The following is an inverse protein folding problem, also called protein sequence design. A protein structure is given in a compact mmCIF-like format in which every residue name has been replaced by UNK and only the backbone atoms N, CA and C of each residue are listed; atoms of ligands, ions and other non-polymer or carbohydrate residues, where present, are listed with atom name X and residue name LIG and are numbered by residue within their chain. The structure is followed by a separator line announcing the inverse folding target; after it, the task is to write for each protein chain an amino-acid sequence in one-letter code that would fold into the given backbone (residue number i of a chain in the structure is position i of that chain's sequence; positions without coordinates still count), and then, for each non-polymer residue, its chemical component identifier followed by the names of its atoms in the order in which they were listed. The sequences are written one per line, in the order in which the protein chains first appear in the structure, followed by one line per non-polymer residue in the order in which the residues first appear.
data_IF_450163035692
#
_entry.id   IF_450163035692
#
_cell.length_a   1.000
_cell.length_b   1.000
_cell.length_c   1.000
_cell.angle_alpha   90.00
_cell.angle_beta   90.00
_cell.angle_gamma   90.00
#
_symmetry.space_group_name_H-M   'P 1'
#
loop_
_entity.id
_entity.type
_entity.pdbx_description
1 polymer ?
#
# COMPACT_ATOMS: atom_id res chain seq x y z
N UNK A 1 -25.00 1.83 -0.85
CA UNK A 1 -24.39 0.30 0.00
C UNK A 1 -25.16 -0.61 0.75
N UNK A 2 -25.35 -1.30 0.79
CA UNK A 2 -26.56 -2.30 1.36
C UNK A 2 -25.85 -3.30 2.40
N UNK A 3 -24.19 -3.23 2.20
CA UNK A 3 -23.48 -4.71 3.12
C UNK A 3 -22.67 -3.84 4.21
N UNK A 4 -22.27 -2.94 4.38
CA UNK A 4 -21.49 -2.23 5.69
C UNK A 4 -19.96 -1.52 4.26
N UNK A 5 -18.94 -1.06 4.76
CA UNK A 5 -17.71 -0.32 4.31
C UNK A 5 -16.95 -1.47 3.89
N UNK A 6 -16.36 -3.19 4.45
CA UNK A 6 -16.05 -3.57 3.79
C UNK A 6 -16.43 -4.19 2.28
N UNK A 7 -17.66 -4.25 2.25
CA UNK A 7 -18.42 -4.75 1.10
C UNK A 7 -18.34 -3.78 0.23
N UNK A 8 -18.24 -2.72 0.15
CA UNK A 8 -18.28 -1.44 -0.55
C UNK A 8 -16.84 -0.69 -0.78
N UNK A 9 -16.07 -0.88 0.21
CA UNK A 9 -14.70 -0.07 0.19
C UNK A 9 -13.44 -0.63 0.03
N UNK A 10 -13.67 -2.01 1.19
CA UNK A 10 -13.14 -3.11 0.99
C UNK A 10 -12.26 -4.07 0.18
N UNK A 11 -13.23 -4.39 -0.77
CA UNK A 11 -13.38 -5.26 -1.96
C UNK A 11 -12.38 -3.92 -2.72
N UNK A 12 -11.75 -3.35 -2.71
CA UNK A 12 -11.23 -2.33 -3.61
C UNK A 12 -9.59 -2.72 -2.75
N UNK A 13 -9.57 -2.18 -1.48
CA UNK A 13 -8.37 -2.63 -0.71
C UNK A 13 -7.91 -4.29 -1.12
N UNK A 14 -8.87 -5.15 -0.80
CA UNK A 14 -8.46 -6.72 -1.31
C UNK A 14 -7.56 -6.94 -2.20
N UNK A 15 -8.51 -6.56 -3.11
CA UNK A 15 -8.02 -6.44 -4.53
C UNK A 15 -6.97 -6.37 -5.07
N UNK A 16 -6.60 -5.02 -4.64
CA UNK A 16 -5.64 -4.25 -4.49
C UNK A 16 -4.29 -5.04 -4.17
N UNK A 17 -4.30 -5.47 -2.69
CA UNK A 17 -3.80 -5.82 -2.16
C UNK A 17 -3.16 -7.44 -2.96
N UNK A 18 -4.40 -8.36 -3.53
CA UNK A 18 -3.79 -9.24 -4.45
C UNK A 18 -2.96 -9.04 -5.62
N UNK A 19 -3.50 -8.14 -5.82
CA UNK A 19 -2.58 -7.95 -7.42
C UNK A 19 -1.36 -6.84 -7.22
N UNK A 20 -0.90 -6.25 -5.85
CA UNK A 20 0.51 -5.54 -5.27
C UNK A 20 1.59 -7.11 -5.49
N UNK A 21 0.85 -8.01 -5.00
CA UNK A 21 1.27 -9.75 -4.33
C UNK A 21 1.30 -10.75 -5.55
N UNK A 22 0.22 -10.10 -6.73
CA UNK A 22 -0.28 -11.32 -7.40
C UNK A 22 0.07 -12.56 -7.15
N UNK A 23 -1.09 -12.17 -5.75
CA UNK A 23 -1.16 -14.07 -4.95
C UNK A 23 -2.55 -14.04 -3.75
N UNK A 24 -3.42 -15.38 -4.07
CA UNK A 24 -4.21 -15.40 -3.14
C UNK A 24 -3.54 -14.78 -1.79
N UNK A 25 -4.00 -14.25 -0.59
CA UNK A 25 -3.81 -14.42 0.43
C UNK A 25 -3.75 -15.90 1.78
N UNK A 26 -2.70 -16.10 2.02
CA UNK A 26 -3.05 -17.45 2.83
C UNK A 26 -3.87 -17.42 4.44
N UNK A 27 -3.73 -16.54 5.09
CA UNK A 27 -4.85 -15.98 5.99
C UNK A 27 -4.78 -14.85 6.39
N UNK A 28 -5.85 -14.26 7.20
CA UNK A 28 -6.68 -13.23 7.61
C UNK A 28 -6.54 -12.92 9.27
N UNK A 29 -4.93 -12.12 9.14
CA UNK A 29 -4.27 -11.90 10.76
C UNK A 29 -5.23 -11.54 11.47
N UNK A 30 -5.72 -10.86 11.27
CA UNK A 30 -6.58 -9.32 12.00
C UNK A 30 -7.35 -8.84 11.24
N UNK A 31 -8.91 -8.80 12.13
CA UNK A 31 -9.75 -7.96 11.05
C UNK A 31 -10.42 -7.41 12.70
N UNK A 32 -10.28 -5.99 12.27
CA UNK A 32 -11.42 -5.13 13.24
C UNK A 32 -12.22 -4.40 12.22
N UNK A 33 -13.49 -4.14 12.77
CA UNK A 33 -14.54 -3.55 12.32
C UNK A 33 -15.24 -2.38 13.53
N UNK A 34 -15.64 -1.28 13.49
CA UNK A 34 -16.78 -0.67 14.51
C UNK A 34 -18.05 -0.65 13.40
N UNK A 35 -19.43 -0.59 13.95
CA UNK A 35 -20.59 -0.42 13.81
C UNK A 35 -21.53 0.86 14.06
N UNK A 36 -22.01 1.32 13.34
CA UNK A 36 -22.99 2.44 14.01
C UNK A 36 -24.27 1.53 15.00
N UNK A 37 -24.27 2.19 16.07
CA UNK A 37 -24.57 1.74 17.05
C UNK A 37 -26.01 2.11 17.14
N UNK A 38 -26.50 3.20 16.06
CA UNK A 38 -28.13 4.16 16.64
C UNK A 38 -28.76 4.62 15.22
N UNK A 39 -30.21 4.88 15.38
CA UNK A 39 -30.59 5.35 14.00
C UNK A 39 -31.19 3.95 13.00
N UNK A 40 -31.42 4.58 12.14
CA UNK A 40 -32.15 3.47 10.99
C UNK A 40 -30.93 2.53 9.96
N UNK A 41 -29.61 3.05 10.39
CA UNK A 41 -28.11 2.54 9.77
C UNK A 41 -27.61 1.42 10.80
N UNK A 42 -27.87 1.23 11.70
CA UNK A 42 -27.07 0.66 12.71
C UNK A 42 -27.07 -0.81 12.68
N UNK A 43 -26.43 -1.49 11.40
CA UNK A 43 -25.94 -2.48 10.88
C UNK A 43 -24.86 -2.54 10.08
N UNK A 44 -24.66 -0.91 9.94
CA UNK A 44 -23.30 -0.94 9.11
C UNK A 44 -22.29 -0.59 9.78
N UNK A 45 -21.19 -1.68 9.17
CA UNK A 45 -19.72 -1.04 9.43
C UNK A 45 -19.64 0.62 8.83
N UNK A 46 -18.70 1.49 9.53
CA UNK A 46 -17.86 2.49 9.29
C UNK A 46 -17.08 2.84 9.12
N UNK A 47 -15.83 1.76 10.16
CA UNK A 47 -14.35 1.51 9.77
C UNK A 47 -14.57 0.23 9.97
N UNK A 48 -13.30 -0.12 9.34
CA UNK A 48 -12.34 -1.28 9.44
C UNK A 48 -10.83 -1.49 9.38
N UNK A 49 -10.21 -2.53 10.08
CA UNK A 49 -9.12 -2.54 9.57
C UNK A 49 -8.75 -4.16 9.74
N UNK A 50 -8.32 -4.70 8.76
CA UNK A 50 -7.86 -5.94 7.84
C UNK A 50 -6.17 -6.25 7.71
N UNK A 51 -5.78 -7.52 8.16
CA UNK A 51 -4.19 -7.96 7.60
C UNK A 51 -4.45 -9.25 7.30
N UNK A 52 -3.63 -9.41 6.40
CA UNK A 52 -3.29 -10.42 5.54
C UNK A 52 -1.94 -11.05 5.65
N UNK A 53 -1.51 -11.93 5.30
CA UNK A 53 -0.43 -12.57 5.25
C UNK A 53 -0.23 -13.36 3.53
N UNK A 54 0.79 -13.27 3.18
CA UNK A 54 1.07 -13.74 1.54
C UNK A 54 2.20 -15.11 1.08
N UNK A 55 2.12 -15.55 0.50
CA UNK A 55 2.67 -16.67 -0.36
C UNK A 55 4.53 -16.17 0.09
N UNK A 56 4.92 -15.45 -0.26
CA UNK A 56 5.90 -14.68 -0.51
C UNK A 56 6.11 -14.04 1.05
N UNK A 57 5.54 -14.27 2.31
CA UNK A 57 6.14 -14.26 3.17
C UNK A 57 5.75 -12.38 3.33
N UNK A 58 5.31 -11.81 2.78
CA UNK A 58 4.76 -10.55 2.53
C UNK A 58 3.10 -10.28 3.58
N UNK A 59 3.15 -9.56 4.09
CA UNK A 59 1.76 -8.67 4.82
C UNK A 59 0.91 -7.63 3.89
N UNK A 60 -0.56 -7.64 3.86
CA UNK A 60 -0.72 -6.41 3.59
C UNK A 60 -2.10 -5.80 5.19
N UNK A 61 -1.71 -4.88 5.34
CA UNK A 61 -2.20 -4.15 6.62
C UNK A 61 -3.56 -2.99 5.30
N UNK A 62 -4.60 -3.55 5.50
CA UNK A 62 -5.99 -2.44 4.66
C UNK A 62 -6.98 -2.06 5.63
N UNK A 63 -6.94 -0.62 5.26
CA UNK A 63 -7.51 0.52 5.95
C UNK A 63 -8.94 1.42 5.25
N UNK A 64 -10.26 1.16 5.52
CA UNK A 64 -10.85 2.32 5.33
C UNK A 64 -12.09 2.61 6.83
N UNK A 65 -12.10 4.03 6.21
CA UNK A 65 -13.17 4.38 7.63
C UNK A 65 -13.79 5.75 6.91
N UNK A 66 -15.21 5.94 7.08
CA UNK A 66 -16.16 6.79 6.86
C UNK A 66 -15.99 8.23 7.75
N UNK A 67 -15.73 8.18 8.89
CA UNK A 67 -15.74 9.19 10.09
C UNK A 67 -14.50 9.05 10.21
N UNK A 68 -13.45 10.62 10.03
CA UNK A 68 -13.21 11.83 10.37
C UNK A 68 -12.88 13.02 10.04
N UNK A 69 -11.15 13.38 10.02
CA UNK A 69 -10.49 14.73 10.33
C UNK A 69 -10.39 15.18 9.11
N UNK A 70 -10.63 16.87 8.45
CA UNK A 70 -10.60 17.08 6.85
C UNK A 70 -9.61 16.78 6.01
N UNK A 71 -8.18 16.41 6.64
CA UNK A 71 -7.21 15.74 5.81
C UNK A 71 -6.40 14.30 6.17
N UNK A 72 -7.25 13.69 5.74
CA UNK A 72 -7.68 12.48 5.97
C UNK A 72 -7.56 11.56 4.85
N UNK A 73 -6.67 10.36 4.35
CA UNK A 73 -6.68 9.20 3.65
C UNK A 73 -7.88 8.19 4.00
N UNK A 74 -9.66 8.14 3.68
CA UNK A 74 -10.11 7.50 4.28
C UNK A 74 -10.34 6.13 3.62
N UNK A 75 -9.29 5.93 2.61
CA UNK A 75 -9.08 4.18 2.29
C UNK A 75 -7.86 4.10 1.68
N UNK A 76 -7.03 3.29 2.34
CA UNK A 76 -5.62 2.41 1.82
C UNK A 76 -5.54 1.11 2.24
N UNK A 77 -4.34 0.63 1.42
CA UNK A 77 -3.55 -0.14 1.54
C UNK A 77 -2.43 -0.02 1.96
N UNK A 78 -1.58 -0.99 2.85
CA UNK A 78 0.00 -0.55 3.08
C UNK A 78 0.52 -2.52 2.55
N UNK A 79 1.23 -2.73 2.11
CA UNK A 79 1.67 -3.68 1.83
C UNK A 79 3.57 -4.06 2.62
N UNK A 80 3.27 -4.85 2.94
CA UNK A 80 5.20 -4.64 3.49
C UNK A 80 5.51 -6.46 2.97
N UNK A 81 6.50 -6.03 2.64
CA UNK A 81 7.15 -7.02 2.28
C UNK A 81 8.46 -7.78 3.39
N UNK A 82 9.06 -8.84 2.74
CA UNK A 82 9.75 -9.91 3.66
C UNK A 82 10.87 -8.89 3.64
N UNK A 83 12.02 -9.04 4.76
CA UNK A 83 13.26 -8.88 4.92
C UNK A 83 14.25 -9.77 3.87
N UNK A 84 14.87 -8.94 2.52
CA UNK A 84 15.52 -9.66 1.61
C UNK A 84 16.87 -8.63 2.45
N UNK A 85 17.87 -9.78 1.57
CA UNK A 85 19.15 -9.39 1.87
C UNK A 85 19.77 -8.68 0.29
N UNK A 86 20.31 -7.30 0.53
CA UNK A 86 20.91 -6.42 -0.52
C UNK A 86 22.50 -6.88 -0.76
N UNK A 87 22.39 -6.78 -1.52
CA UNK A 87 23.66 -6.95 -1.92
C UNK A 87 24.62 -5.36 -1.66
N UNK A 88 26.37 -5.76 -1.25
CA UNK A 88 26.32 -4.03 -1.03
C UNK A 88 28.11 -4.60 -0.94
N UNK A 89 28.74 -4.62 -1.82
CA UNK A 89 30.14 -4.39 -2.06
C UNK A 89 30.80 -3.48 -0.99
N UNK A 90 30.33 -2.42 -0.72
CA UNK A 90 31.44 -1.90 -0.03
C UNK A 90 31.24 -1.98 1.63
N UNK A 91 29.99 -3.03 1.99
CA UNK A 91 30.30 -3.83 3.30
C UNK A 91 31.37 -4.59 4.09
N UNK A 92 32.03 -4.53 5.14
CA UNK A 92 32.57 -5.85 5.04
C UNK A 92 31.93 -7.46 5.25
N UNK A 93 32.58 -8.58 4.92
CA UNK A 93 32.10 -9.15 5.05
C UNK A 93 31.45 -10.03 5.90
N UNK A 94 31.54 -9.53 6.95
CA UNK A 94 31.36 -10.00 8.24
C UNK A 94 29.66 -9.37 8.74
N UNK A 95 29.07 -8.58 7.78
CA UNK A 95 27.65 -7.75 7.55
C UNK A 95 27.02 -8.14 6.59
N UNK A 96 25.88 -7.96 6.84
CA UNK A 96 24.32 -8.43 5.97
C UNK A 96 23.51 -7.33 6.01
N UNK A 97 23.69 -6.37 4.71
CA UNK A 97 22.34 -5.66 4.49
C UNK A 97 20.98 -6.13 4.11
N UNK A 98 19.94 -6.08 5.26
CA UNK A 98 18.47 -6.08 5.36
C UNK A 98 18.03 -5.24 4.49
N UNK A 99 16.79 -5.20 3.72
CA UNK A 99 15.69 -4.35 3.07
C UNK A 99 14.53 -4.91 3.15
N UNK A 100 13.45 -3.94 4.15
CA UNK A 100 12.17 -4.39 4.41
C UNK A 100 11.35 -3.04 3.53
N UNK A 101 10.46 -3.63 2.71
CA UNK A 101 9.89 -2.58 1.70
C UNK A 101 8.41 -1.89 2.37
N UNK A 102 7.78 -1.29 2.48
CA UNK A 102 6.12 -0.69 3.17
C UNK A 102 6.11 0.18 1.84
N UNK A 103 4.76 -0.30 1.29
CA UNK A 103 4.24 0.20 0.02
C UNK A 103 2.76 0.52 0.58
N UNK A 104 2.45 2.29 0.62
CA UNK A 104 0.81 2.19 1.19
C UNK A 104 0.60 2.86 -0.39
N UNK A 105 -0.44 2.51 -0.97
CA UNK A 105 -1.33 3.26 -1.90
C UNK A 105 -2.64 4.09 -1.28
N UNK A 106 -2.50 5.21 -1.11
CA UNK A 106 -3.76 5.59 -0.87
C UNK A 106 -4.72 6.33 -2.34
N UNK A 107 -5.82 6.59 -1.71
CA UNK A 107 -6.86 6.91 -2.85
C UNK A 107 -7.33 6.18 -3.76
N UNK A 108 -7.61 4.69 -3.72
CA UNK A 108 -7.91 4.05 -4.88
C UNK A 108 -9.47 4.36 -5.06
N UNK A 109 -10.54 4.63 -4.25
CA UNK A 109 -11.80 5.24 -4.31
C UNK A 109 -12.13 5.96 -5.00
N UNK A 110 -10.66 7.00 -4.94
CA UNK A 110 -11.07 8.37 -5.47
C UNK A 110 -10.29 8.76 -6.27
N UNK A 111 -9.11 7.61 -6.69
CA UNK A 111 -7.92 7.75 -7.74
C UNK A 111 -8.48 9.15 -8.74
N UNK A 112 -9.58 9.32 -9.19
CA UNK A 112 -9.04 10.48 -10.21
C UNK A 112 -8.96 11.93 -9.50
N UNK A 113 -9.16 12.20 -8.20
CA UNK A 113 -8.77 13.39 -7.00
C UNK A 113 -7.81 13.30 -6.18
N UNK A 114 -7.76 12.89 -5.69
CA UNK A 114 -6.11 11.88 -4.93
C UNK A 114 -5.84 10.74 -4.76
N UNK A 115 -4.44 10.70 -5.11
CA UNK A 115 -3.95 9.31 -5.04
C UNK A 115 -2.55 9.35 -4.96
N UNK A 116 -1.94 8.78 -4.06
CA UNK A 116 -0.18 8.60 -4.04
C UNK A 116 -0.09 6.95 -3.02
N UNK A 117 1.20 6.51 -3.84
CA UNK A 117 2.04 5.69 -3.50
C UNK A 117 3.03 6.44 -2.49
N UNK A 118 3.80 5.91 -1.39
CA UNK A 118 4.70 6.12 -0.52
C UNK A 118 5.16 5.04 -0.40
N UNK A 119 6.63 4.99 -0.80
CA UNK A 119 7.62 3.61 -0.25
C UNK A 119 8.26 4.27 0.40
N UNK A 120 8.13 3.23 2.03
CA UNK A 120 9.21 2.90 2.71
C UNK A 120 10.22 2.08 2.93
N UNK A 121 11.72 2.65 2.83
CA UNK A 121 12.37 1.31 2.71
C UNK A 121 12.94 1.36 4.38
N UNK A 122 12.61 0.22 5.05
CA UNK A 122 14.04 0.11 6.39
C UNK A 122 15.06 -0.61 5.57
N UNK A 123 15.95 -0.01 5.79
CA UNK A 123 17.49 -0.68 5.58
C UNK A 123 18.54 -0.92 7.27
N UNK A 124 18.80 -2.39 7.42
CA UNK A 124 19.09 -2.75 8.55
C UNK A 124 20.84 -3.21 7.88
N UNK A 125 21.58 -2.58 8.92
CA UNK A 125 22.69 -3.68 8.20
C UNK A 125 22.75 -4.96 9.77
N UNK A 126 23.07 -6.07 9.93
CA UNK A 126 23.16 -6.97 10.58
C UNK A 126 24.31 -7.86 10.60
N UNK A 127 24.95 -7.86 11.93
CA UNK A 127 26.51 -8.46 11.99
C UNK A 127 25.83 -9.81 12.37
N UNK A 128 26.83 -11.17 11.15
CA UNK A 128 26.72 -12.24 11.00
C UNK A 128 27.08 -12.94 12.19
N UNK A 129 28.27 -12.63 13.14
CA UNK A 129 29.20 -12.78 13.60
C UNK A 129 28.61 -12.79 15.28
N UNK A 130 27.98 -11.89 15.48
CA UNK A 130 27.18 -11.22 16.61
C UNK A 130 25.95 -11.95 16.59
N UNK A 131 25.74 -12.84 16.39
CA UNK A 131 24.58 -13.09 16.46
C UNK A 131 23.29 -12.32 16.03
N UNK A 132 23.29 -11.39 15.13
CA UNK A 132 22.37 -11.09 14.09
C UNK A 132 21.97 -9.17 14.63
N UNK A 133 22.85 -8.88 15.58
CA UNK A 133 22.43 -7.60 16.16
C UNK A 133 22.61 -6.49 14.96
N UNK A 134 21.39 -5.78 15.21
CA UNK A 134 21.53 -4.65 13.86
C UNK A 134 22.88 -3.74 14.66
N UNK A 135 23.71 -3.33 13.64
CA UNK A 135 24.49 -2.27 13.90
C UNK A 135 24.31 -1.30 13.23
N UNK A 136 23.28 -0.71 12.42
CA UNK A 136 22.97 0.71 11.85
C UNK A 136 21.41 0.63 11.33
N UNK A 137 20.79 1.34 11.67
CA UNK A 137 19.44 1.40 11.02
C UNK A 137 19.01 2.66 9.88
N UNK A 138 18.66 2.90 9.15
CA UNK A 138 17.22 3.76 8.23
C UNK A 138 16.36 3.62 7.47
N UNK A 139 16.09 5.20 7.20
CA UNK A 139 14.83 5.03 6.74
C UNK A 139 14.92 5.61 5.35
N UNK A 140 14.66 5.31 4.34
CA UNK A 140 14.37 6.07 2.99
C UNK A 140 12.83 6.23 3.04
N UNK A 141 12.01 7.32 2.25
CA UNK A 141 10.76 7.70 2.09
C UNK A 141 10.56 8.05 0.43
N UNK A 142 10.02 7.62 -0.15
CA UNK A 142 9.38 8.34 -1.60
C UNK A 142 7.97 8.27 -2.00
N UNK A 143 7.65 9.20 -2.46
CA UNK A 143 6.50 9.32 -2.94
C UNK A 143 6.73 9.18 -4.43
N UNK A 144 5.23 8.43 -4.75
CA UNK A 144 5.00 8.55 -6.30
C UNK A 144 3.57 8.85 -6.61
N UNK A 145 3.14 9.68 -7.58
CA UNK A 145 1.70 9.73 -7.85
C UNK A 145 1.97 9.64 -9.77
N UNK A 146 0.49 8.32 -10.00
CA UNK A 146 0.59 8.31 -11.38
C UNK A 146 -0.26 9.29 -12.25
N UNK A 147 -0.70 10.72 -11.59
CA UNK A 147 -1.47 11.29 -12.71
C UNK A 147 -0.40 12.02 -13.75
N UNK A 148 -0.94 11.68 -14.75
CA UNK A 148 -0.43 12.68 -16.03
C UNK A 148 -1.97 13.68 -16.58
N UNK A 149 -1.41 15.15 -16.08
CA UNK A 149 -2.55 16.28 -16.36
C UNK A 149 -2.04 16.40 -18.03
N UNK A 150 -3.16 16.00 -18.60
CA UNK A 150 -3.14 16.76 -19.91
C UNK A 150 -2.41 18.38 -20.21
N UNK A 151 -1.39 18.38 -20.84
CA UNK A 151 -1.31 19.79 -21.22
C UNK A 151 -1.69 19.76 -22.24
N UNK A 152 -2.45 21.49 -22.05
CA UNK A 152 -3.03 22.11 -23.05
C UNK A 152 -2.10 22.57 -24.14
N UNK A 153 -2.54 22.96 -25.29
CA UNK A 153 -1.81 23.61 -26.42
C UNK A 153 -0.94 24.77 -25.79
N UNK A 154 -0.91 25.42 -24.57
CA UNK A 154 0.04 26.27 -24.29
C UNK A 154 0.80 25.62 -22.79
N UNK A 155 0.77 24.21 -22.59
CA UNK A 155 1.35 23.63 -21.57
C UNK A 155 1.30 23.93 -20.25
N UNK A 156 -0.41 24.39 -20.00
CA UNK A 156 -0.99 24.10 -18.80
C UNK A 156 -1.77 22.42 -18.71
N UNK A 157 -1.81 22.50 -17.64
CA UNK A 157 -2.39 21.36 -16.94
C UNK A 157 -4.10 21.71 -16.98
N UNK A 158 -4.85 20.77 -17.41
CA UNK A 158 -6.26 21.20 -17.65
C UNK A 158 -6.93 20.10 -16.76
N UNK A 159 -8.02 20.59 -16.07
CA UNK A 159 -8.96 19.50 -15.65
C UNK A 159 -10.20 19.75 -16.67
N UNK A 160 -9.46 18.29 -17.82
CA UNK A 160 -10.43 17.59 -18.23
C UNK A 160 -11.33 16.52 -17.72
N UNK A 161 -12.53 16.86 -18.29
CA UNK A 161 -13.77 15.27 -17.55
C UNK A 161 -12.78 14.09 -17.54
N UNK A 162 -12.58 14.02 -16.62
CA UNK A 162 -12.07 12.23 -16.52
C UNK A 162 -12.84 11.07 -16.64
N UNK A 163 -12.37 10.15 -18.16
CA UNK A 163 -13.45 9.33 -18.51
C UNK A 163 -13.05 7.94 -17.61
N UNK A 164 -13.93 7.01 -17.71
CA UNK A 164 -14.18 6.15 -16.94
C UNK A 164 -12.93 5.18 -17.31
N UNK A 165 -12.40 4.77 -18.36
CA UNK A 165 -10.76 4.65 -18.91
C UNK A 165 -9.91 5.10 -18.30
N UNK A 166 -9.88 6.65 -17.87
CA UNK A 166 -8.67 7.50 -17.58
C UNK A 166 -9.03 6.80 -15.79
N UNK A 167 -9.85 6.55 -15.09
CA UNK A 167 -9.71 6.03 -14.11
C UNK A 167 -9.27 4.82 -14.07
N UNK A 168 -9.82 3.86 -15.05
CA UNK A 168 -9.06 2.43 -14.91
C UNK A 168 -7.82 2.47 -15.32
N UNK A 169 -7.16 3.06 -16.00
CA UNK A 169 -5.94 3.64 -16.41
C UNK A 169 -4.92 3.86 -15.02
N UNK A 170 -5.67 4.89 -14.58
CA UNK A 170 -4.44 5.51 -13.36
C UNK A 170 -4.70 4.64 -12.25
N UNK A 171 -5.54 4.30 -11.88
CA UNK A 171 -5.63 2.85 -10.73
C UNK A 171 -4.64 1.34 -11.07
N UNK A 172 -5.29 1.23 -12.51
CA UNK A 172 -3.77 0.42 -12.96
C UNK A 172 -2.38 0.47 -12.58
N UNK A 173 -2.12 1.35 -13.54
CA UNK A 173 -0.78 2.09 -13.73
C UNK A 173 -0.43 2.03 -12.16
N UNK A 174 -1.17 2.48 -10.78
CA UNK A 174 -0.61 2.66 -9.66
C UNK A 174 -0.45 1.23 -8.91
N UNK A 175 -1.45 0.54 -9.31
CA UNK A 175 -1.54 -1.52 -8.88
C UNK A 175 0.47 -1.87 -9.61
N UNK A 176 0.41 -1.13 -11.10
CA UNK A 176 1.36 -1.99 -11.23
C UNK A 176 2.96 -1.39 -10.81
N UNK A 177 3.16 0.12 -10.69
CA UNK A 177 4.02 0.91 -9.78
C UNK A 177 4.11 0.24 -8.51
N UNK A 178 2.90 0.22 -7.32
CA UNK A 178 3.16 -0.77 -6.59
C UNK A 178 3.88 -2.37 -6.38
N UNK A 179 3.21 -2.73 -7.55
CA UNK A 179 3.60 -4.58 -8.10
C UNK A 179 5.21 -4.51 -8.27
N UNK A 180 5.48 -3.69 -8.83
CA UNK A 180 7.35 -3.43 -9.39
C UNK A 180 8.09 -3.33 -8.02
N UNK A 181 7.51 -2.56 -7.61
CA UNK A 181 8.22 -1.68 -6.03
C UNK A 181 8.33 -2.75 -5.13
N UNK A 182 7.71 -4.13 -5.35
CA UNK A 182 7.21 -4.63 -4.19
C UNK A 182 8.34 -6.19 -4.70
N UNK A 183 8.29 -6.52 -5.83
CA UNK A 183 8.82 -7.40 -6.61
C UNK A 183 10.10 -7.69 -6.65
N UNK A 184 10.87 -6.45 -6.68
CA UNK A 184 12.44 -6.08 -6.74
C UNK A 184 13.06 -6.66 -5.21
N UNK A 185 12.08 -7.19 -4.19
CA UNK A 185 12.73 -7.88 -2.79
C UNK A 185 12.97 -9.12 -3.04
N UNK A 186 12.14 -9.61 -4.09
CA UNK A 186 11.67 -11.19 -4.13
C UNK A 186 12.92 -12.27 -4.49
N UNK A 187 13.30 -11.56 -5.63
CA UNK A 187 14.56 -12.08 -6.37
C UNK A 187 15.63 -11.97 -5.88
N UNK A 188 16.13 -11.78 -4.53
CA UNK A 188 17.40 -11.99 -3.86
C UNK A 188 17.64 -12.32 -2.93
#
# INVERSE_FOLDING_TARGET
MAAGLIMSMGTYNFSTARMIFDAESEECVECQTSSYTDGVRNKGNWDFKAKFRFPNGGTADVKSTLIGRTNWTPSHVTVTTKAAVVPDDSLPASQKKLRTREVTLYGLVHAIAWSRIDVKDVVEIRDKDGGGKVVRRWIKKTSHKAYSFQKDGRGRETHQWVTHEDSIAASMKMIDIAHEKTVFLDEY
#
